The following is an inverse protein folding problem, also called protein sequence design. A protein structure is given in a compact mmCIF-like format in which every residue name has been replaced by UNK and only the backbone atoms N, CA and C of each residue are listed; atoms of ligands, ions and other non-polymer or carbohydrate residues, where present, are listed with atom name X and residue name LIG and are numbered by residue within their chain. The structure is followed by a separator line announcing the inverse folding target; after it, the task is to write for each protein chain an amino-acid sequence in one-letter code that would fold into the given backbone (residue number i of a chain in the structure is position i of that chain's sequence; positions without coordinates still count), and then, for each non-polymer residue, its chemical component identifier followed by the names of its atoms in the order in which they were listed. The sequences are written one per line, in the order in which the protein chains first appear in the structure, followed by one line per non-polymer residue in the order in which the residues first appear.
data_IF_321110736452
#
_entry.id   IF_321110736452
#
_cell.length_a   1.000
_cell.length_b   1.000
_cell.length_c   1.000
_cell.angle_alpha   90.00
_cell.angle_beta   90.00
_cell.angle_gamma   90.00
#
_symmetry.space_group_name_H-M   'P 1'
#
loop_
_entity.id
_entity.type
_entity.pdbx_description
1 polymer ?
#
# COMPACT_ATOMS: atom_id res chain seq x y z
N UNK A 1 15.20 16.47 8.51
CA UNK A 1 14.46 15.91 7.11
C UNK A 1 14.96 15.19 6.01
N UNK A 2 15.32 14.03 6.16
CA UNK A 2 16.01 13.71 5.12
C UNK A 2 15.24 13.73 3.58
N UNK A 3 15.54 14.55 2.95
CA UNK A 3 14.72 15.37 1.88
C UNK A 3 15.27 14.17 0.09
N UNK A 4 15.95 13.36 0.73
CA UNK A 4 16.69 12.09 -0.11
C UNK A 4 15.76 11.08 -0.20
N UNK A 5 15.87 10.66 1.31
CA UNK A 5 14.81 9.50 1.85
C UNK A 5 12.88 9.97 1.57
N UNK A 6 12.46 11.31 1.55
CA UNK A 6 11.15 11.59 0.97
C UNK A 6 10.89 11.05 -0.38
N UNK A 7 11.88 11.64 -0.84
CA UNK A 7 11.93 11.59 -2.53
C UNK A 7 11.86 9.95 -2.90
N UNK A 8 12.79 9.57 -2.42
CA UNK A 8 12.45 7.62 -2.87
C UNK A 8 11.76 6.93 -2.54
N UNK A 9 11.33 7.26 -1.29
CA UNK A 9 9.87 6.50 -0.69
C UNK A 9 9.12 7.27 -1.54
N UNK A 10 8.82 8.32 -1.68
CA UNK A 10 7.50 8.64 -2.55
C UNK A 10 7.70 8.31 -3.94
N UNK A 11 8.63 8.13 -4.52
CA UNK A 11 8.61 8.09 -5.93
C UNK A 11 8.54 6.22 -5.85
N UNK A 12 8.70 5.52 -4.93
CA UNK A 12 9.13 3.69 -4.70
C UNK A 12 7.27 3.79 -4.81
N UNK A 13 6.89 4.24 -3.45
CA UNK A 13 5.62 3.80 -3.33
C UNK A 13 4.55 4.23 -4.37
N UNK A 14 4.51 5.39 -5.07
CA UNK A 14 3.82 6.07 -6.08
C UNK A 14 3.81 5.03 -7.40
N UNK A 15 5.01 4.73 -7.46
CA UNK A 15 4.72 3.47 -8.80
C UNK A 15 4.58 2.22 -8.23
N UNK A 16 4.81 2.03 -7.02
CA UNK A 16 3.90 0.45 -6.70
C UNK A 16 2.67 0.65 -6.82
N UNK A 17 2.05 2.18 -6.45
CA UNK A 17 0.53 2.04 -5.98
C UNK A 17 -0.26 2.16 -7.70
N UNK A 18 1.04 2.48 -8.44
CA UNK A 18 -0.20 2.96 -9.86
C UNK A 18 -0.81 1.55 -10.65
N UNK A 19 -2.28 1.59 -10.39
CA UNK A 19 -3.28 0.67 -11.68
C UNK A 19 -3.45 -0.17 -10.54
N UNK A 20 -3.26 -0.06 -9.04
CA UNK A 20 -3.60 -0.99 -7.82
C UNK A 20 -5.10 -1.37 -8.19
N UNK A 21 -5.87 -2.25 -8.12
CA UNK A 21 -6.98 -2.89 -7.44
C UNK A 21 -7.74 -1.31 -6.50
N UNK A 22 -7.30 -1.03 -5.72
CA UNK A 22 -7.74 0.19 -5.15
C UNK A 22 -8.06 1.51 -6.09
N UNK A 23 -7.16 2.10 -6.82
CA UNK A 23 -7.77 2.98 -8.28
C UNK A 23 -8.87 2.46 -8.78
N UNK A 24 -8.78 1.48 -9.05
CA UNK A 24 -10.03 0.50 -9.91
C UNK A 24 -11.09 0.82 -9.31
N UNK A 25 -11.35 0.76 -7.76
CA UNK A 25 -12.51 0.87 -6.76
C UNK A 25 -12.92 1.93 -6.74
N UNK A 26 -12.19 2.94 -6.51
CA UNK A 26 -11.67 4.44 -6.35
C UNK A 26 -12.63 5.20 -8.12
N UNK A 27 -12.37 4.51 -8.80
CA UNK A 27 -12.75 4.73 -10.40
C UNK A 27 -14.19 4.31 -10.26
N UNK A 28 -14.49 3.23 -10.25
CA UNK A 28 -16.08 2.70 -9.88
C UNK A 28 -17.09 3.56 -8.91
N UNK A 29 -16.37 3.81 -7.64
CA UNK A 29 -16.97 4.53 -7.14
C UNK A 29 -17.46 5.85 -7.33
N UNK A 30 -16.28 6.81 -8.15
CA UNK A 30 -16.59 8.17 -8.79
C UNK A 30 -17.49 7.78 -9.98
N UNK A 31 -17.28 6.89 -10.85
CA UNK A 31 -18.47 6.49 -12.00
C UNK A 31 -20.06 6.58 -11.19
N UNK A 32 -20.22 5.70 -10.31
CA UNK A 32 -21.53 5.37 -9.69
C UNK A 32 -21.95 6.63 -9.22
N UNK A 33 -21.30 7.58 -8.14
CA UNK A 33 -21.47 8.59 -7.36
C UNK A 33 -21.94 10.31 -8.08
N UNK A 34 -20.68 9.84 -8.74
CA UNK A 34 -20.51 11.56 -9.63
C UNK A 34 -20.10 12.33 -8.32
N UNK A 35 -19.77 11.97 -7.74
CA UNK A 35 -18.52 12.92 -6.40
C UNK A 35 -17.40 12.41 -6.33
N UNK A 36 -16.49 13.16 -7.26
CA UNK A 36 -15.03 12.65 -7.35
C UNK A 36 -13.86 12.86 -5.95
N UNK A 37 -14.53 14.59 -6.08
CA UNK A 37 -13.82 14.76 -4.42
C UNK A 37 -14.38 14.26 -3.15
N UNK A 38 -15.58 13.67 -2.54
CA UNK A 38 -15.70 13.06 -1.93
C UNK A 38 -14.82 11.76 -2.04
N UNK A 39 -14.88 10.92 -2.96
CA UNK A 39 -14.21 9.72 -3.23
C UNK A 39 -12.34 9.98 -3.06
N UNK A 40 -12.15 10.66 -3.62
CA UNK A 40 -10.81 11.21 -3.44
C UNK A 40 -10.67 11.47 -2.24
N UNK A 41 -10.86 12.50 -1.29
CA UNK A 41 -10.89 12.27 0.18
C UNK A 41 -10.86 11.16 1.01
N UNK A 42 -12.08 10.43 1.27
CA UNK A 42 -11.79 9.17 1.29
C UNK A 42 -11.35 7.89 1.21
N UNK A 43 -10.88 8.05 0.03
CA UNK A 43 -9.57 7.32 -0.91
C UNK A 43 -8.56 7.68 -0.06
N UNK A 44 -7.75 8.84 0.02
CA UNK A 44 -7.13 9.42 0.32
C UNK A 44 -6.41 9.56 1.70
N UNK A 45 -7.27 9.85 2.40
CA UNK A 45 -7.27 9.43 4.33
C UNK A 45 -7.58 8.06 4.57
N UNK A 46 -7.95 7.26 3.77
CA UNK A 46 -7.75 5.59 4.08
C UNK A 46 -6.19 5.29 4.05
N UNK A 47 -5.73 5.69 2.56
CA UNK A 47 -4.40 5.36 1.98
C UNK A 47 -3.33 6.08 3.09
N UNK A 48 -3.29 7.41 3.46
CA UNK A 48 -2.67 7.77 5.10
C UNK A 48 -2.96 7.44 6.17
N UNK A 49 -3.82 6.74 6.29
CA UNK A 49 -4.02 6.44 7.96
C UNK A 49 -3.36 4.52 7.87
N UNK A 50 -3.67 4.38 6.84
CA UNK A 50 -3.02 2.78 7.07
C UNK A 50 -1.86 2.79 6.37
N UNK A 51 -1.39 3.57 5.69
CA UNK A 51 0.34 4.02 5.73
C UNK A 51 0.69 4.11 6.88
N UNK A 52 0.24 5.26 7.61
CA UNK A 52 0.69 5.53 9.09
C UNK A 52 0.27 4.43 10.27
N UNK A 53 0.06 3.96 9.98
CA UNK A 53 -0.58 2.39 10.64
C UNK A 53 0.87 1.37 10.29
N UNK A 54 0.81 1.25 9.27
CA UNK A 54 1.93 0.50 9.19
C UNK A 54 3.48 1.49 9.44
N UNK A 55 3.63 2.51 9.15
CA UNK A 55 5.17 2.32 9.21
C UNK A 55 5.28 2.43 10.93
N UNK A 56 3.87 2.86 11.72
CA UNK A 56 3.81 3.05 13.51
C UNK A 56 4.62 1.98 13.86
N UNK A 57 3.60 1.01 13.34
CA UNK A 57 4.02 -0.70 13.47
C UNK A 57 5.02 -1.61 12.87
N UNK A 58 5.36 -0.95 12.06
CA UNK A 58 6.97 -1.18 11.75
C UNK A 58 7.70 -0.89 12.43
N UNK A 59 7.73 0.24 13.06
CA UNK A 59 8.63 0.92 14.49
C UNK A 59 8.81 -0.30 15.34
N UNK A 60 7.61 -0.33 16.28
CA UNK A 60 7.41 -1.74 16.96
C UNK A 60 8.10 -3.16 16.48
N UNK A 61 7.37 -3.32 15.68
CA UNK A 61 8.23 -4.78 14.98
C UNK A 61 9.79 -5.16 14.86
N UNK A 62 10.05 -4.00 14.74
CA UNK A 62 11.59 -3.29 13.66
C UNK A 62 12.30 -3.83 15.19
N UNK A 63 12.10 -3.78 16.22
CA UNK A 63 12.79 -3.84 18.10
C UNK A 63 12.33 -5.36 18.01
N UNK A 64 11.46 -5.85 17.67
CA UNK A 64 11.68 -7.34 18.23
C UNK A 64 11.87 -8.13 17.04
N UNK A 65 11.82 -7.92 15.61
CA UNK A 65 11.83 -8.63 14.72
C UNK A 65 13.38 -8.01 13.96
N UNK A 66 14.77 -9.33 13.88
CA UNK A 66 15.86 -8.81 12.83
C UNK A 66 14.57 -8.49 11.31
N UNK A 67 14.89 -7.31 10.81
CA UNK A 67 14.92 -6.51 9.33
C UNK A 67 15.17 -7.52 8.35
N UNK A 68 15.79 -9.00 8.26
CA UNK A 68 16.27 -9.90 7.95
C UNK A 68 15.06 -10.85 7.62
N UNK A 69 14.36 -10.80 8.40
CA UNK A 69 13.48 -11.79 8.98
C UNK A 69 12.20 -11.12 7.96
N UNK A 70 12.14 -9.73 8.19
CA UNK A 70 10.74 -9.08 7.94
C UNK A 70 11.07 -9.22 6.06
N UNK A 71 12.06 -9.34 5.69
CA UNK A 71 12.30 -8.94 4.44
C UNK A 71 11.38 -10.43 3.84
N UNK A 72 12.20 -11.43 4.45
CA UNK A 72 12.37 -13.01 4.03
C UNK A 72 10.58 -13.41 3.64
N UNK A 73 10.22 -13.05 4.99
CA UNK A 73 8.72 -13.10 5.24
C UNK A 73 7.24 -12.13 4.04
N UNK A 74 7.94 -11.31 4.26
CA UNK A 74 7.17 -9.95 2.57
C UNK A 74 7.38 -10.75 1.35
N UNK A 75 8.65 -11.48 0.98
CA UNK A 75 8.81 -11.87 -0.33
C UNK A 75 7.98 -12.76 -0.30
N UNK A 76 8.08 -13.92 0.70
CA UNK A 76 7.26 -15.40 0.51
C UNK A 76 5.66 -14.96 0.25
N UNK A 77 5.02 -13.70 0.99
CA UNK A 77 3.97 -13.68 1.29
C UNK A 77 3.37 -13.14 -0.18
N UNK A 78 4.45 -12.31 -1.47
CA UNK A 78 4.05 -11.64 -2.16
C UNK A 78 4.36 -12.94 -3.01
N UNK A 79 5.17 -13.73 -3.15
CA UNK A 79 5.22 -15.17 -3.82
C UNK A 79 3.84 -15.89 -3.74
N UNK A 80 3.66 -16.09 -2.38
CA UNK A 80 1.55 -16.96 -2.24
C UNK A 80 1.38 -15.94 -2.94
N UNK A 81 1.04 -14.97 -2.77
CA UNK A 81 -0.09 -14.16 -2.94
C UNK A 81 -0.02 -13.52 -4.97
N UNK A 82 0.86 -13.90 -4.88
CA UNK A 82 1.08 -14.09 -6.79
C UNK A 82 0.45 -15.27 -7.33
N UNK A 83 0.92 -16.63 -6.88
CA UNK A 83 0.11 -17.74 -7.20
C UNK A 83 -1.45 -17.89 -6.80
N UNK A 84 -1.47 -17.47 -5.75
CA UNK A 84 -3.11 -17.05 -5.44
C UNK A 84 -3.93 -16.43 -6.61
N UNK A 85 -3.35 -15.36 -6.78
CA UNK A 85 -3.82 -14.75 -8.37
C UNK A 85 -3.50 -15.54 -9.39
N UNK A 86 -2.71 -15.83 -9.46
CA UNK A 86 -2.18 -16.51 -11.04
C UNK A 86 -3.20 -18.15 -10.94
N UNK A 87 -4.01 -18.65 -9.96
CA UNK A 87 -4.60 -19.34 -10.05
C UNK A 87 -5.71 -18.94 -9.68
N UNK A 88 -6.36 -17.84 -9.61
CA UNK A 88 -7.97 -17.26 -9.64
C UNK A 88 -8.49 -17.65 -8.37
N UNK A 89 -7.70 -17.84 -7.36
CA UNK A 89 -8.20 -18.33 -5.77
C UNK A 89 -8.50 -17.04 -5.10
N UNK A 90 -7.79 -15.62 -6.00
CA UNK A 90 -8.55 -14.48 -5.33
C UNK A 90 -8.71 -13.28 -6.37
#
# INVERSE_FOLDING_TARGET
MDWKLLATTFGTLFVAELGDKTQLACMLMTAKTQKPWTVFLGSSLALVLVSFLGVMFAQFVCQYIPPAVIKKVAALAFVVMGVLIFFDKV
#
